data_IF_567606854962
#
_entry.id   IF_567606854962
#
_cell.length_a   1.000
_cell.length_b   1.000
_cell.length_c   1.000
_cell.angle_alpha   90.00
_cell.angle_beta   90.00
_cell.angle_gamma   90.00
#
_symmetry.space_group_name_H-M   'P 1'
#
loop_
_entity.id
_entity.type
_entity.pdbx_description
1 polymer ?
#
# COMPACT_ATOMS: atom_id res chain seq x y z
N UNK A 1 -11.77 -9.96 14.85
CA UNK A 1 -12.56 -9.19 13.94
C UNK A 1 -14.01 -9.78 13.02
N UNK A 2 -14.37 -8.33 12.96
CA UNK A 2 -15.59 -8.34 12.02
C UNK A 2 -15.52 -8.65 10.80
N UNK A 3 -16.20 -9.70 10.11
CA UNK A 3 -16.16 -9.43 8.37
C UNK A 3 -16.45 -8.36 7.89
N UNK A 4 -16.18 -7.69 7.29
CA UNK A 4 -16.07 -6.54 6.21
C UNK A 4 -17.20 -6.45 5.84
N UNK A 5 -18.08 -7.52 5.02
CA UNK A 5 -20.08 -7.60 5.01
C UNK A 5 -20.63 -6.86 5.95
N UNK A 6 -20.10 -7.26 7.35
CA UNK A 6 -20.72 -6.75 8.24
C UNK A 6 -20.53 -5.29 8.64
N UNK A 7 -19.95 -4.52 8.23
CA UNK A 7 -19.78 -3.08 8.34
C UNK A 7 -20.67 -2.09 7.74
N UNK A 8 -21.42 -1.20 9.05
CA UNK A 8 -22.28 0.11 8.41
C UNK A 8 -21.89 0.49 7.65
N UNK A 9 -22.35 1.50 6.02
CA UNK A 9 -22.22 2.42 5.37
C UNK A 9 -21.71 3.24 6.31
N UNK A 10 -22.03 4.28 7.77
CA UNK A 10 -21.04 4.76 8.09
C UNK A 10 -19.87 4.52 8.68
N UNK A 11 -19.73 3.80 8.65
CA UNK A 11 -18.29 2.62 9.17
C UNK A 11 -17.40 2.83 7.83
N UNK A 12 -17.86 2.57 6.71
CA UNK A 12 -17.18 2.24 5.84
C UNK A 12 -16.69 3.78 5.12
N UNK A 13 -17.34 4.83 5.11
CA UNK A 13 -17.88 6.39 4.77
C UNK A 13 -16.67 6.82 5.46
N UNK A 14 -16.40 6.62 7.02
CA UNK A 14 -15.44 7.09 8.04
C UNK A 14 -13.61 6.51 7.24
N UNK A 15 -13.88 5.45 6.13
CA UNK A 15 -12.38 5.05 5.70
C UNK A 15 -11.85 5.84 5.34
N UNK A 16 -10.74 6.07 5.49
CA UNK A 16 -9.41 6.78 4.59
C UNK A 16 -8.50 6.14 3.63
N UNK A 17 -8.25 4.86 3.99
CA UNK A 17 -6.90 4.18 3.48
C UNK A 17 -7.32 2.90 3.19
N UNK A 18 -6.34 2.23 2.60
CA UNK A 18 -6.45 0.90 2.38
C UNK A 18 -4.93 0.26 2.96
N UNK A 19 -4.75 -0.44 3.34
CA UNK A 19 -3.33 -0.97 3.69
C UNK A 19 -3.54 -2.59 2.89
N UNK A 20 -2.61 -2.92 2.57
CA UNK A 20 -2.90 -4.28 1.10
C UNK A 20 -1.51 -5.10 1.82
N UNK A 21 -0.93 -5.82 1.77
CA UNK A 21 -0.39 -6.91 1.65
C UNK A 21 -0.11 -7.27 -0.44
N UNK A 22 0.82 -7.51 -0.52
CA UNK A 22 1.64 -7.86 -2.27
C UNK A 22 1.23 -9.27 -2.75
N UNK A 23 2.05 -10.27 -2.35
CA UNK A 23 2.40 -11.43 -2.85
C UNK A 23 1.58 -12.61 -2.29
N UNK A 24 0.71 -13.06 -3.38
CA UNK A 24 -1.07 -13.52 -3.37
C UNK A 24 -1.60 -13.12 -2.39
N UNK A 25 -1.97 -11.38 -2.39
CA UNK A 25 -3.25 -10.82 -2.02
C UNK A 25 -3.41 -9.51 -3.38
N UNK A 26 -2.49 -8.50 -3.35
CA UNK A 26 -2.85 -8.09 -4.72
C UNK A 26 -2.59 -8.56 -5.80
N UNK A 27 -1.36 -9.71 -6.16
CA UNK A 27 -0.78 -10.62 -6.92
C UNK A 27 -1.42 -12.03 -6.74
N UNK A 28 -2.11 -12.56 -7.86
CA UNK A 28 -2.45 -14.32 -7.71
C UNK A 28 -1.32 -14.79 -8.63
N UNK A 29 -1.34 -16.09 -8.43
CA UNK A 29 0.39 -16.47 -8.52
C UNK A 29 1.17 -15.87 -9.26
N UNK A 30 1.81 -15.21 -8.46
CA UNK A 30 3.11 -14.38 -8.88
C UNK A 30 2.46 -13.00 -9.68
N UNK A 31 1.54 -12.60 -10.20
CA UNK A 31 1.11 -11.74 -11.36
C UNK A 31 0.04 -10.81 -10.71
N UNK A 32 0.36 -9.54 -11.14
CA UNK A 32 -0.90 -8.72 -10.55
C UNK A 32 -1.90 -8.52 -11.78
N UNK A 33 -3.05 -8.53 -11.97
CA UNK A 33 -3.80 -8.75 -12.53
C UNK A 33 -4.38 -7.67 -12.98
N UNK A 34 -5.01 -7.21 -14.36
CA UNK A 34 -4.93 -6.11 -14.59
C UNK A 34 -5.97 -5.29 -13.76
N UNK A 35 -7.12 -6.21 -13.76
CA UNK A 35 -7.80 -5.91 -12.59
C UNK A 35 -7.40 -5.32 -11.34
N UNK A 36 -6.73 -6.27 -10.66
CA UNK A 36 -6.20 -5.58 -9.47
C UNK A 36 -5.20 -4.30 -9.57
N UNK A 37 -4.44 -4.42 -10.31
CA UNK A 37 -3.52 -3.08 -10.74
C UNK A 37 -5.17 -1.64 -11.13
N UNK A 38 -5.70 -2.27 -11.79
CA UNK A 38 -6.65 -1.46 -12.07
C UNK A 38 -7.52 -0.15 -10.58
N UNK A 39 -8.16 -1.28 -9.98
CA UNK A 39 -8.58 -1.34 -8.42
C UNK A 39 -7.25 -0.48 -7.55
N UNK A 40 -6.08 -0.70 -7.63
CA UNK A 40 -5.20 0.12 -7.32
C UNK A 40 -4.87 1.62 -7.80
N UNK A 41 -5.29 2.51 -8.70
CA UNK A 41 -6.01 3.07 -9.70
C UNK A 41 -7.35 3.98 -8.90
N UNK A 42 -8.25 3.09 -9.01
CA UNK A 42 -9.76 3.46 -9.00
C UNK A 42 -9.58 3.91 -6.98
N UNK A 43 -8.96 3.81 -6.54
CA UNK A 43 -8.60 4.05 -4.82
C UNK A 43 -7.74 5.30 -4.87
N UNK A 44 -7.20 5.50 -5.03
CA UNK A 44 -6.04 6.16 -5.88
C UNK A 44 -7.21 7.68 -6.05
N UNK A 45 -7.43 7.35 -7.40
CA UNK A 45 -8.05 8.48 -8.19
C UNK A 45 -9.35 8.77 -7.32
N UNK A 46 -10.14 7.72 -6.44
CA UNK A 46 -10.89 8.38 -5.19
C UNK A 46 -10.19 8.99 -4.21
N UNK A 47 -9.26 9.43 -4.22
CA UNK A 47 -8.71 9.79 -2.94
C UNK A 47 -8.47 9.26 -1.72
N UNK A 48 -8.20 8.06 -1.43
CA UNK A 48 -7.99 7.00 -0.42
C UNK A 48 -6.35 7.11 -0.80
N UNK A 49 -6.14 7.16 0.08
CA UNK A 49 -4.35 6.76 0.69
C UNK A 49 -4.16 5.29 0.55
N UNK A 50 -3.24 5.02 -0.50
CA UNK A 50 -3.07 3.01 -0.68
C UNK A 50 -1.49 2.81 -0.31
N UNK A 51 -1.15 2.07 0.73
CA UNK A 51 -0.46 1.55 1.04
C UNK A 51 0.16 0.13 0.94
N UNK A 52 0.44 -0.28 0.34
CA UNK A 52 0.79 -1.60 0.26
C UNK A 52 2.44 -1.87 1.39
N UNK A 53 2.19 -3.37 2.05
CA UNK A 53 2.97 -3.69 2.93
C UNK A 53 3.48 -4.62 2.90
N UNK A 54 4.45 -5.14 2.84
CA UNK A 54 5.19 -6.26 2.26
C UNK A 54 6.27 -6.66 3.14
N UNK A 55 7.05 -7.78 2.82
CA UNK A 55 8.20 -8.32 3.55
C UNK A 55 9.26 -8.28 2.10
N UNK A 56 9.63 -7.55 1.32
CA UNK A 56 10.06 -7.36 -0.05
C UNK A 56 10.90 -6.47 0.38
N UNK A 57 12.14 -6.64 -0.25
CA UNK A 57 13.18 -5.79 0.22
C UNK A 57 13.13 -4.50 -0.61
N UNK A 58 14.09 -3.42 0.27
CA UNK A 58 13.89 -1.94 -0.39
C UNK A 58 14.16 -2.08 -1.96
N UNK A 59 14.49 -2.46 -2.83
CA UNK A 59 14.63 -2.58 -4.12
C UNK A 59 13.27 -2.78 -4.93
N UNK A 60 12.38 -3.18 -4.66
CA UNK A 60 11.27 -3.67 -4.77
C UNK A 60 10.06 -2.63 -4.23
N UNK A 61 10.47 -2.13 -2.83
CA UNK A 61 9.72 -1.30 -2.26
C UNK A 61 9.77 0.12 -2.90
N UNK A 62 11.28 0.74 -3.73
CA UNK A 62 11.83 1.84 -4.58
C UNK A 62 10.96 1.68 -5.86
N UNK A 63 10.84 0.42 -6.62
CA UNK A 63 10.02 0.55 -7.99
C UNK A 63 8.25 0.81 -7.49
N UNK A 64 7.91 0.02 -6.33
CA UNK A 64 6.43 0.21 -5.80
C UNK A 64 6.06 1.60 -5.51
N UNK A 65 6.93 2.45 -4.64
CA UNK A 65 7.04 3.48 -4.36
C UNK A 65 6.79 4.71 -5.56
N UNK A 66 7.47 4.53 -6.64
CA UNK A 66 7.41 5.13 -8.04
C UNK A 66 6.87 5.24 -8.52
N UNK A 67 6.15 3.84 -9.35
CA UNK A 67 5.47 3.39 -10.12
C UNK A 67 4.01 3.13 -10.13
N UNK A 68 4.00 2.94 -8.95
CA UNK A 68 2.53 2.36 -8.42
C UNK A 68 1.97 3.85 -8.20
N UNK A 69 0.53 3.60 -8.86
CA UNK A 69 -0.52 4.46 -7.90
C UNK A 69 -1.08 4.52 -6.07
N UNK A 70 0.36 4.45 -5.60
CA UNK A 70 0.49 4.44 -4.31
C UNK A 70 1.19 5.60 -3.11
N UNK A 71 0.34 5.65 -1.74
CA UNK A 71 1.19 7.28 -1.61
C UNK A 71 2.08 6.75 -0.48
N UNK A 72 2.24 5.46 0.13
CA UNK A 72 3.63 5.17 0.40
C UNK A 72 3.76 3.65 0.04
N UNK A 73 4.83 2.68 0.78
CA UNK A 73 4.98 1.57 0.94
C UNK A 73 5.92 1.10 1.89
N UNK A 74 5.35 0.39 2.90
CA UNK A 74 5.78 -0.43 3.83
C UNK A 74 6.73 -1.65 3.21
N UNK A 75 8.60 -1.83 3.68
CA UNK A 75 9.37 -2.42 3.16
C UNK A 75 9.67 -3.49 4.23
N UNK A 76 10.13 -4.64 4.28
CA UNK A 76 10.58 -5.39 5.03
C UNK A 76 9.98 -5.94 6.35
N UNK A 77 8.87 -5.79 6.00
CA UNK A 77 7.95 -6.35 7.07
C UNK A 77 7.66 -5.46 8.35
N UNK A 78 7.97 -3.81 8.01
CA UNK A 78 8.10 -2.80 8.66
C UNK A 78 9.09 -2.38 9.26
N UNK A 79 10.44 -2.78 8.84
CA UNK A 79 11.72 -2.36 9.08
C UNK A 79 11.93 -0.53 8.54
N UNK A 80 11.24 -0.69 7.35
CA UNK A 80 11.22 1.15 6.70
C UNK A 80 9.81 1.02 6.02
N UNK A 81 9.68 2.38 5.71
CA UNK A 81 8.51 2.64 4.27
C UNK A 81 9.73 3.79 3.65
N UNK A 82 8.91 4.03 2.79
CA UNK A 82 8.78 4.58 1.37
C UNK A 82 7.83 5.66 1.12
N UNK A 83 7.57 6.95 0.82
CA UNK A 83 6.45 7.79 0.89
C UNK A 83 7.09 9.41 0.08
N UNK A 84 6.30 9.61 -0.68
CA UNK A 84 6.46 11.19 -1.71
C UNK A 84 6.05 12.27 -0.72
N UNK A 85 7.09 13.09 -0.56
CA UNK A 85 6.96 14.48 0.10
C UNK A 85 6.91 15.36 -0.69
N UNK A 86 5.86 15.06 -1.66
CA UNK A 86 5.67 15.98 -2.81
C UNK A 86 6.59 16.27 -3.58
N UNK A 87 7.67 15.91 -3.42
CA UNK A 87 8.84 16.27 -4.57
C UNK A 87 9.70 15.28 -4.60
N UNK A 88 10.35 14.55 -3.41
CA UNK A 88 11.23 13.44 -3.66
C UNK A 88 10.55 12.21 -2.94
N UNK A 89 11.33 11.37 -3.77
CA UNK A 89 10.80 10.21 -2.51
C UNK A 89 11.73 10.07 -1.17
N UNK A 90 11.41 9.67 -0.39
CA UNK A 90 11.99 9.71 0.97
C UNK A 90 12.06 8.19 1.97
N UNK A 91 12.77 7.64 2.22
CA UNK A 91 13.00 6.38 2.57
C UNK A 91 12.70 6.44 4.51
N UNK A 92 12.19 6.30 5.56
CA UNK A 92 12.46 6.49 6.73
C UNK A 92 12.00 4.89 7.15
N UNK A 93 13.37 4.72 8.27
CA UNK A 93 13.33 3.24 8.95
C UNK A 93 12.41 3.13 10.50
N UNK A 94 12.35 2.18 10.78
CA UNK A 94 11.29 2.23 11.79
C UNK A 94 12.04 2.35 13.34
N UNK A 95 13.34 2.04 13.24
CA UNK A 95 14.07 1.92 14.24
C UNK A 95 15.73 3.30 13.53
N UNK A 96 15.04 4.31 13.54
CA UNK A 96 16.40 5.42 13.54
C UNK A 96 16.61 5.16 15.09
N UNK A 97 17.94 4.87 15.42
CA UNK A 97 19.13 5.22 16.59
C UNK A 97 19.20 3.48 17.25
N UNK A 98 20.09 2.79 17.05
CA UNK A 98 20.99 2.12 18.31
C UNK A 98 22.16 2.70 17.76
#
# INVERSE_FOLDING_TARGET
MKPLAQATPDELAAVRGVFTDIDETVSTRGRITSRAYDALWRLHDAGFKVVPVTGRSAGWCDHIARFWPVDAVVGENGGFYFYHDGTRLKRRFLHDDA
#
